data_IF_755971952406
#
_entry.id   IF_755971952406
#
_cell.length_a   1.000
_cell.length_b   1.000
_cell.length_c   1.000
_cell.angle_alpha   90.00
_cell.angle_beta   90.00
_cell.angle_gamma   90.00
#
_symmetry.space_group_name_H-M   'P 1'
#
loop_
_entity.id
_entity.type
_entity.pdbx_description
1 polymer ?
#
# COMPACT_ATOMS: atom_id res chain seq x y z
N UNK A 1 18.37 14.76 -26.07
CA UNK A 1 16.70 14.45 -26.17
C UNK A 1 16.54 13.51 -25.27
N UNK A 2 17.34 13.34 -24.32
CA UNK A 2 17.33 11.68 -23.24
C UNK A 2 16.01 11.43 -23.01
N UNK A 3 14.64 10.38 -22.89
CA UNK A 3 14.20 10.63 -22.26
C UNK A 3 14.04 10.48 -21.07
N UNK A 4 13.45 11.42 -20.24
CA UNK A 4 13.30 11.46 -18.57
C UNK A 4 12.65 10.30 -18.64
N UNK A 5 13.22 9.78 -17.95
CA UNK A 5 12.45 8.44 -17.41
C UNK A 5 11.66 8.81 -16.31
N UNK A 6 10.31 8.43 -16.85
CA UNK A 6 9.20 9.00 -15.95
C UNK A 6 9.15 7.74 -15.29
N UNK A 7 9.43 8.21 -13.75
CA UNK A 7 9.54 7.34 -12.67
C UNK A 7 8.24 7.27 -12.60
N UNK A 8 7.65 6.01 -13.32
CA UNK A 8 6.55 5.56 -12.51
C UNK A 8 6.84 5.46 -11.26
N UNK A 9 5.75 6.37 -10.76
CA UNK A 9 5.83 6.48 -9.09
C UNK A 9 4.76 5.57 -8.37
N UNK A 10 5.50 4.99 -8.72
CA UNK A 10 4.91 3.74 -7.80
C UNK A 10 5.02 4.04 -6.26
N UNK A 11 3.95 3.81 -5.82
CA UNK A 11 3.76 4.10 -3.81
C UNK A 11 4.49 3.68 -3.50
N UNK A 12 5.01 4.45 -2.72
CA UNK A 12 6.66 4.05 -2.00
C UNK A 12 6.20 2.50 -0.86
N UNK A 13 4.90 3.26 -0.38
CA UNK A 13 4.59 1.96 0.83
C UNK A 13 4.25 0.71 -0.31
N UNK A 14 3.64 0.76 -1.28
CA UNK A 14 3.39 -0.68 -2.11
C UNK A 14 4.91 -1.19 -2.62
N UNK A 15 5.86 -0.45 -2.90
CA UNK A 15 6.70 -0.67 -3.68
C UNK A 15 7.54 -1.52 -2.59
N UNK A 16 7.54 -0.90 -1.76
CA UNK A 16 8.57 -0.84 0.35
C UNK A 16 7.90 -2.57 0.76
N UNK A 17 7.00 -3.11 0.36
CA UNK A 17 5.94 -4.27 0.54
C UNK A 17 5.83 -5.28 -0.29
N UNK A 18 6.15 -4.92 -1.96
CA UNK A 18 6.61 -5.90 -2.45
C UNK A 18 8.01 -6.35 -2.68
N UNK A 19 8.69 -5.28 -2.00
CA UNK A 19 10.20 -5.56 -1.94
C UNK A 19 10.71 -6.60 -0.75
N UNK A 20 9.80 -6.47 -0.09
CA UNK A 20 9.64 -6.89 1.65
C UNK A 20 9.35 -8.53 1.53
N UNK A 21 8.10 -8.58 0.91
CA UNK A 21 7.69 -10.16 0.24
C UNK A 21 8.58 -10.70 -0.33
N UNK A 22 9.19 -10.20 -1.65
CA UNK A 22 10.03 -10.53 -2.91
C UNK A 22 11.70 -11.32 -1.38
N UNK A 23 11.65 -10.40 -0.77
CA UNK A 23 12.68 -10.67 0.09
C UNK A 23 12.79 -11.99 0.89
N UNK A 24 11.63 -12.01 1.58
CA UNK A 24 10.79 -13.22 2.58
C UNK A 24 10.67 -14.29 1.44
N UNK A 25 10.29 -14.20 0.54
CA UNK A 25 10.26 -15.53 -0.26
C UNK A 25 11.60 -15.89 -1.20
N UNK A 26 12.75 -15.23 -1.37
CA UNK A 26 14.28 -15.39 -1.41
C UNK A 26 14.82 -15.67 -0.08
N UNK A 27 14.03 -15.82 0.71
CA UNK A 27 15.00 -16.13 2.46
C UNK A 27 16.18 -15.20 2.39
N UNK A 28 15.74 -13.80 1.44
CA UNK A 28 17.18 -12.65 2.18
C UNK A 28 17.04 -12.25 3.77
N UNK A 29 17.84 -12.55 4.50
CA UNK A 29 17.84 -11.78 5.64
C UNK A 29 17.26 -10.13 5.54
N UNK A 30 17.96 -9.15 4.66
CA UNK A 30 17.44 -7.78 4.57
C UNK A 30 16.94 -7.33 3.22
N UNK A 31 16.51 -6.52 3.06
CA UNK A 31 15.87 -5.56 2.12
C UNK A 31 16.41 -3.96 2.31
N UNK A 32 16.87 -3.59 1.26
CA UNK A 32 17.25 -1.91 1.06
C UNK A 32 15.85 -1.68 0.78
N UNK A 33 15.45 -0.56 1.36
CA UNK A 33 13.90 -0.31 0.79
C UNK A 33 14.78 1.21 0.19
N UNK A 34 14.49 2.00 -0.73
CA UNK A 34 15.08 3.28 -1.25
C UNK A 34 15.13 4.51 -0.18
N UNK A 35 16.17 4.89 -0.22
CA UNK A 35 17.00 5.85 1.27
C UNK A 35 15.95 7.11 0.91
N UNK A 36 15.06 7.57 0.55
CA UNK A 36 14.48 8.90 0.57
C UNK A 36 13.63 8.41 1.90
N UNK A 37 14.10 8.98 3.14
CA UNK A 37 13.72 9.40 4.06
C UNK A 37 12.14 9.94 4.28
N UNK A 38 11.54 9.10 3.07
CA UNK A 38 9.96 9.94 3.33
C UNK A 38 8.94 9.58 4.31
N UNK A 39 8.62 10.46 5.05
CA UNK A 39 7.45 10.38 6.03
C UNK A 39 6.33 9.08 5.89
N UNK A 40 6.21 8.53 4.82
CA UNK A 40 5.52 7.43 4.31
C UNK A 40 5.76 6.17 4.96
N UNK A 41 7.49 5.71 4.73
CA UNK A 41 7.96 4.83 4.88
C UNK A 41 8.07 4.76 6.64
N UNK A 42 7.95 5.98 7.74
CA UNK A 42 7.92 5.53 8.91
C UNK A 42 6.97 4.85 9.54
N UNK A 43 5.90 4.26 8.96
CA UNK A 43 4.88 3.18 9.59
C UNK A 43 5.24 2.06 9.32
N UNK A 44 6.48 1.54 8.15
CA UNK A 44 7.10 0.11 8.19
C UNK A 44 7.55 -0.83 9.10
N UNK A 45 7.92 -0.04 10.02
CA UNK A 45 8.43 -1.23 11.61
C UNK A 45 7.19 -1.69 11.89
N UNK A 46 5.85 -0.55 12.41
CA UNK A 46 4.90 -1.34 13.41
C UNK A 46 3.91 -2.24 12.19
N UNK A 47 3.98 -1.77 10.79
CA UNK A 47 3.10 -2.90 9.99
C UNK A 47 3.85 -4.19 10.19
N UNK A 48 4.97 -4.31 9.95
CA UNK A 48 5.80 -5.56 9.69
C UNK A 48 6.05 -6.06 11.37
N UNK A 49 5.98 -5.15 12.66
CA UNK A 49 5.84 -6.19 13.43
C UNK A 49 3.93 -6.44 14.11
N UNK A 50 3.23 -5.84 13.23
CA UNK A 50 1.41 -6.27 13.28
C UNK A 50 1.22 -7.55 12.56
N UNK A 51 2.22 -7.67 11.26
CA UNK A 51 1.85 -9.03 9.74
C UNK A 51 2.63 -10.10 11.32
N UNK A 52 3.99 -10.22 11.82
CA UNK A 52 4.70 -11.08 12.74
C UNK A 52 4.06 -11.62 13.65
N UNK A 53 3.24 -10.49 14.52
CA UNK A 53 2.15 -11.14 15.76
C UNK A 53 0.81 -11.75 15.57
N UNK A 54 0.40 -11.58 13.95
CA UNK A 54 -0.40 -12.27 13.60
C UNK A 54 -0.28 -13.59 12.57
N UNK A 55 1.47 -13.51 12.92
CA UNK A 55 1.80 -15.04 11.99
C UNK A 55 1.54 -14.86 10.97
N UNK A 56 1.27 -13.74 10.12
CA UNK A 56 0.95 -13.60 8.60
C UNK A 56 1.80 -14.55 7.62
N UNK A 57 1.88 -15.45 6.63
CA UNK A 57 2.41 -15.53 5.58
C UNK A 57 2.53 -14.59 4.44
N UNK A 58 3.91 -14.88 3.74
CA UNK A 58 4.09 -13.66 2.50
C UNK A 58 2.66 -13.91 1.20
N UNK A 59 2.12 -15.36 1.54
CA UNK A 59 0.57 -15.09 0.57
C UNK A 59 -0.16 -14.35 1.05
N UNK A 60 -0.65 -14.17 2.68
CA UNK A 60 -1.46 -13.40 3.43
C UNK A 60 -1.39 -11.92 2.84
N UNK A 61 0.00 -11.30 3.02
CA UNK A 61 0.60 -10.57 2.89
C UNK A 61 0.28 -9.80 1.46
N UNK A 62 0.38 -10.30 0.39
CA UNK A 62 0.14 -10.22 -1.09
C UNK A 62 -1.33 -10.16 -2.08
N UNK A 63 -2.29 -11.01 -0.86
CA UNK A 63 -3.68 -11.05 -1.25
C UNK A 63 -4.12 -9.65 -0.34
N UNK A 64 -3.56 -9.18 0.72
CA UNK A 64 -4.20 -8.37 1.21
C UNK A 64 -3.77 -6.79 0.23
N UNK A 65 -2.44 -7.00 -0.24
CA UNK A 65 -2.21 -5.61 -1.23
C UNK A 65 -3.25 -5.85 -2.33
N UNK A 66 -3.48 -6.93 -2.84
CA UNK A 66 -3.66 -6.53 -4.43
C UNK A 66 -5.54 -6.17 -3.70
N UNK A 67 -6.17 -6.71 -2.20
CA UNK A 67 -7.25 -6.23 -2.32
C UNK A 67 -7.24 -5.04 -1.56
N UNK A 68 -6.31 -3.86 -1.42
CA UNK A 68 -5.90 -2.74 -1.44
C UNK A 68 -6.00 -2.08 -2.45
N UNK A 69 -5.46 -2.43 -4.12
CA UNK A 69 -5.32 -2.22 -5.28
C UNK A 69 -6.97 -2.07 -5.74
N UNK A 70 -7.06 -3.31 -5.55
CA UNK A 70 -8.84 -3.15 -6.04
C UNK A 70 -9.61 -2.00 -5.00
N UNK A 71 -9.72 -1.92 -3.75
CA UNK A 71 -10.23 -0.96 -3.18
C UNK A 71 -10.11 0.48 -3.75
N UNK A 72 -8.71 0.94 -3.76
CA UNK A 72 -8.54 2.19 -4.34
C UNK A 72 -8.24 2.18 -6.14
N UNK A 73 -8.54 1.04 -6.80
CA UNK A 73 -8.89 1.82 -8.30
C UNK A 73 -10.25 1.32 -8.90
N UNK A 74 -10.79 0.84 -7.63
CA UNK A 74 -12.41 0.75 -8.23
C UNK A 74 -13.43 2.42 -8.30
N UNK A 75 -13.25 2.83 -9.40
CA UNK A 75 -13.92 4.04 -9.94
C UNK A 75 -15.43 3.74 -8.99
N UNK A 76 -15.87 5.32 -8.47
CA UNK A 76 -17.53 5.05 -8.08
C UNK A 76 -18.16 4.69 -9.09
N UNK A 77 -19.11 3.38 -8.85
CA UNK A 77 -20.05 3.37 -9.52
C UNK A 77 -20.99 4.03 -9.67
N UNK A 78 -21.20 4.66 -11.52
CA UNK A 78 -21.86 5.64 -11.53
C UNK A 78 -23.17 5.53 -10.88
N UNK A 79 -23.55 6.05 -9.74
CA UNK A 79 -25.06 5.67 -9.41
C UNK A 79 -25.57 7.28 -10.17
N UNK A 80 -27.12 6.74 -11.17
CA UNK A 80 -27.57 8.22 -11.48
C UNK A 80 -28.26 8.76 -10.57
N UNK A 81 -27.90 9.91 -10.05
CA UNK A 81 -28.26 11.05 -9.79
C UNK A 81 -29.42 11.16 -8.72
N UNK A 82 -29.46 11.64 -8.08
CA UNK A 82 -30.34 12.95 -7.41
C UNK A 82 -29.94 13.89 -5.93
N UNK A 83 -29.33 14.72 -6.06
CA UNK A 83 -29.62 16.07 -5.35
C UNK A 83 -29.73 16.12 -4.13
N UNK A 84 -28.54 15.59 -3.04
CA UNK A 84 -28.69 16.89 -1.87
C UNK A 84 -27.36 17.11 -1.46
N UNK A 85 -27.09 18.63 -0.89
CA UNK A 85 -25.94 18.92 -0.92
C UNK A 85 -25.06 18.74 0.40
N UNK A 86 -23.40 18.57 0.22
CA UNK A 86 -22.53 18.49 1.28
C UNK A 86 -22.76 17.99 2.38
N UNK A 87 -22.11 16.56 2.94
CA UNK A 87 -21.27 15.98 3.85
C UNK A 87 -20.09 15.37 3.43
N UNK A 88 -18.62 15.86 2.94
CA UNK A 88 -18.21 15.19 2.38
C UNK A 88 -17.29 13.51 2.08
N UNK A 89 -18.33 13.13 1.76
CA UNK A 89 -17.37 11.54 0.75
C UNK A 89 -15.78 12.34 -0.07
N UNK A 90 -15.11 12.53 1.02
CA UNK A 90 -14.05 12.22 1.11
C UNK A 90 -13.64 10.82 0.77
N UNK A 91 -13.36 10.45 -0.25
CA UNK A 91 -13.22 9.15 -0.87
C UNK A 91 -11.68 9.20 0.02
N UNK A 92 -11.52 8.46 1.65
CA UNK A 92 -10.63 8.37 2.30
C UNK A 92 -9.47 7.70 1.93
N UNK A 93 -8.65 7.90 0.86
CA UNK A 93 -7.44 7.24 0.85
C UNK A 93 -6.56 7.17 2.06
N UNK A 94 -7.39 5.83 2.45
CA UNK A 94 -6.33 5.27 3.64
C UNK A 94 -5.05 4.44 2.90
N UNK A 95 -3.90 5.54 3.40
CA UNK A 95 -2.49 4.92 3.23
C UNK A 95 -1.78 3.81 3.36
N UNK A 96 -1.36 2.68 2.16
CA UNK A 96 -1.35 1.07 2.35
C UNK A 96 -1.08 1.01 4.23
N UNK A 97 -0.15 1.54 4.58
CA UNK A 97 0.26 0.99 6.06
C UNK A 97 -0.27 1.24 6.83
N UNK A 98 -1.36 2.07 6.87
CA UNK A 98 -2.63 2.40 8.00
C UNK A 98 -3.93 1.30 7.38
N UNK A 99 -3.88 1.15 5.89
CA UNK A 99 -5.01 0.33 6.02
C UNK A 99 -4.88 -1.24 6.00
N UNK A 100 -3.47 -1.74 6.14
CA UNK A 100 -2.70 -2.76 7.03
C UNK A 100 -2.70 -3.30 8.01
N UNK A 101 -2.74 -1.70 8.74
CA UNK A 101 -2.61 -2.09 10.56
C UNK A 101 -3.98 -2.07 10.52
N UNK A 102 -4.79 -1.75 9.92
CA UNK A 102 -6.85 -1.53 10.56
C UNK A 102 -7.12 -3.42 10.12
N UNK A 103 -6.69 -3.80 8.65
CA UNK A 103 -6.73 -5.28 8.38
C UNK A 103 -5.77 -6.31 8.38
N UNK A 104 -4.87 -6.06 9.39
CA UNK A 104 -4.19 -7.23 9.83
C UNK A 104 -4.89 -8.14 10.95
#
# INVERSE_FOLDING_TARGET
>A
MTPDPQHMTFDPQLRSMLQWAAASIADLPMVQLGHSGSRELQQLPAVVQRLKEREWRVGELLQALLRYCEETHTPPQSEPREETPQAGRALHHTPLFQWLLEHA
#
